data_IF_708454634909
#
_entry.id   IF_708454634909
#
_cell.length_a   1.000
_cell.length_b   1.000
_cell.length_c   1.000
_cell.angle_alpha   90.00
_cell.angle_beta   90.00
_cell.angle_gamma   90.00
#
_symmetry.space_group_name_H-M   'P 1'
#
loop_
_entity.id
_entity.type
_entity.pdbx_description
1 polymer ?
#
# COMPACT_ATOMS: atom_id res chain seq x y z
N UNK A 1 2.62 -15.23 -27.10
CA UNK A 1 0.99 -15.58 -27.31
C UNK A 1 0.10 -15.24 -26.15
N UNK A 2 -0.07 -13.95 -25.25
CA UNK A 2 -0.33 -14.12 -24.22
C UNK A 2 -1.46 -14.94 -24.12
N UNK A 3 -1.87 -15.48 -22.70
CA UNK A 3 -2.75 -16.27 -22.18
C UNK A 3 -3.54 -15.19 -21.42
N UNK A 4 -4.07 -14.74 -22.30
CA UNK A 4 -5.49 -13.91 -21.41
C UNK A 4 -6.61 -14.60 -20.55
N UNK A 5 -6.67 -14.21 -19.23
CA UNK A 5 -7.77 -14.60 -18.63
C UNK A 5 -9.20 -14.73 -19.30
N UNK A 6 -10.07 -15.58 -19.11
CA UNK A 6 -11.57 -15.30 -19.58
C UNK A 6 -12.44 -13.86 -19.32
N UNK A 7 -13.21 -13.15 -19.95
CA UNK A 7 -13.77 -12.35 -19.55
C UNK A 7 -14.88 -12.09 -18.13
N UNK A 8 -15.25 -13.70 -17.96
CA UNK A 8 -15.87 -13.77 -16.74
C UNK A 8 -14.71 -13.96 -15.02
N UNK A 9 -13.40 -14.18 -15.54
CA UNK A 9 -12.61 -14.45 -14.66
C UNK A 9 -11.82 -13.11 -14.44
N UNK A 10 -11.83 -12.25 -15.24
CA UNK A 10 -11.41 -10.73 -14.73
C UNK A 10 -12.40 -9.81 -14.30
N UNK A 11 -13.68 -9.91 -14.63
CA UNK A 11 -14.63 -9.51 -13.63
C UNK A 11 -14.86 -10.04 -11.93
N UNK A 12 -14.79 -11.00 -11.92
CA UNK A 12 -14.54 -11.72 -10.68
C UNK A 12 -13.07 -11.43 -9.81
N UNK A 13 -12.20 -11.52 -10.70
CA UNK A 13 -10.79 -10.90 -9.88
C UNK A 13 -10.97 -9.46 -9.53
N UNK A 14 -11.55 -9.09 -10.57
CA UNK A 14 -11.36 -7.25 -10.18
C UNK A 14 -12.38 -7.16 -8.82
N UNK A 15 -13.31 -8.02 -8.36
CA UNK A 15 -13.64 -8.27 -6.69
C UNK A 15 -12.83 -8.46 -5.91
N UNK A 16 -11.78 -9.87 -6.11
CA UNK A 16 -11.12 -10.43 -4.85
C UNK A 16 -9.89 -9.71 -5.21
N UNK A 17 -8.91 -9.08 -6.25
CA UNK A 17 -8.11 -8.08 -6.16
C UNK A 17 -8.27 -7.00 -6.05
N UNK A 18 -9.41 -6.47 -5.92
CA UNK A 18 -10.00 -5.16 -5.32
C UNK A 18 -9.09 -4.13 -4.20
N UNK A 19 -8.59 -3.44 -4.25
CA UNK A 19 -7.83 -3.15 -3.04
C UNK A 19 -8.91 -2.52 -2.23
N UNK A 20 -8.45 -2.85 -0.91
CA UNK A 20 -9.81 -2.54 0.04
C UNK A 20 -10.22 -1.08 0.34
N UNK A 21 -11.43 -0.50 0.39
CA UNK A 21 -11.17 1.04 0.68
C UNK A 21 -10.78 1.89 1.54
N UNK A 22 -10.33 0.91 2.41
CA UNK A 22 -9.54 1.71 3.75
C UNK A 22 -7.89 1.92 3.05
N UNK A 23 -7.57 0.64 2.01
CA UNK A 23 -5.92 0.91 1.58
C UNK A 23 -6.14 2.22 0.66
N UNK A 24 -7.22 2.69 -0.28
CA UNK A 24 -7.45 3.53 -0.91
C UNK A 24 -7.32 5.16 -0.06
N UNK A 25 -8.24 5.19 1.01
CA UNK A 25 -8.19 6.38 2.02
C UNK A 25 -6.79 6.21 2.54
N UNK A 26 -5.99 5.85 3.02
CA UNK A 26 -5.16 5.60 3.87
C UNK A 26 -3.89 6.33 2.58
N UNK A 27 -3.95 5.57 1.39
CA UNK A 27 -2.79 5.95 0.28
C UNK A 27 -2.96 7.22 -0.29
N UNK A 28 -4.65 8.04 -0.16
CA UNK A 28 -4.69 9.58 -0.87
C UNK A 28 -4.08 10.44 -0.02
N UNK A 29 -4.93 10.03 1.25
CA UNK A 29 -4.28 10.76 2.41
C UNK A 29 -2.61 10.97 2.85
N UNK A 30 -1.81 10.14 2.49
CA UNK A 30 -0.68 10.18 2.60
C UNK A 30 0.16 11.15 1.53
N UNK A 31 -1.04 10.83 -0.25
CA UNK A 31 0.06 11.37 -1.22
C UNK A 31 -0.21 12.92 -0.95
N UNK A 32 -1.60 13.53 -0.36
CA UNK A 32 -1.54 14.76 0.35
C UNK A 32 -1.02 15.29 1.30
N UNK A 33 -0.43 14.48 1.97
CA UNK A 33 0.50 14.91 2.88
C UNK A 33 2.10 14.98 2.47
N UNK A 34 2.17 15.00 1.46
CA UNK A 34 3.27 15.28 0.35
C UNK A 34 3.41 16.47 -0.41
N UNK A 35 2.36 16.58 -0.91
CA UNK A 35 2.13 17.91 -1.74
C UNK A 35 0.38 17.93 -2.38
N UNK A 36 -0.44 19.27 -2.49
CA UNK A 36 -1.72 19.46 -2.97
C UNK A 36 -1.94 19.07 -3.71
N UNK A 37 -2.79 18.04 -4.78
CA UNK A 37 -2.80 17.12 -6.07
C UNK A 37 -4.45 17.02 -6.10
N UNK A 38 -4.86 17.19 -7.16
CA UNK A 38 -6.21 16.88 -8.00
C UNK A 38 -6.31 15.44 -7.92
N UNK A 39 -7.80 15.06 -8.26
CA UNK A 39 -8.18 13.95 -8.05
C UNK A 39 -7.45 13.25 -8.86
N UNK A 40 -7.32 13.54 -10.17
CA UNK A 40 -6.39 13.18 -11.70
C UNK A 40 -5.08 12.90 -11.34
N UNK A 41 -4.38 13.76 -10.62
CA UNK A 41 -2.80 13.61 -10.25
C UNK A 41 -3.04 12.29 -9.37
N UNK A 42 -3.95 12.22 -8.31
CA UNK A 42 -3.86 11.33 -7.06
C UNK A 42 -4.14 9.84 -7.96
N UNK A 43 -4.87 9.46 -8.86
CA UNK A 43 -4.84 8.68 -9.78
C UNK A 43 -3.70 7.97 -10.10
N UNK A 44 -2.88 8.97 -10.88
CA UNK A 44 -1.53 8.59 -11.62
C UNK A 44 -0.64 8.00 -10.39
N UNK A 45 -0.25 9.41 -9.41
CA UNK A 45 0.32 9.34 -8.52
C UNK A 45 0.14 7.56 -7.41
N UNK A 46 -0.80 6.60 -7.53
CA UNK A 46 -1.12 6.02 -7.14
C UNK A 46 -0.73 4.49 -8.11
N UNK A 47 -1.07 4.53 -9.30
CA UNK A 47 -0.79 3.56 -10.35
C UNK A 47 1.41 3.65 -10.47
N UNK A 48 1.74 4.93 -10.21
CA UNK A 48 2.89 4.83 -10.44
C UNK A 48 3.41 4.40 -9.40
N UNK A 49 3.28 5.02 -8.33
CA UNK A 49 3.84 4.11 -6.89
C UNK A 49 3.80 2.37 -6.78
N UNK A 50 2.59 2.29 -7.46
CA UNK A 50 2.31 0.73 -7.25
C UNK A 50 2.77 0.01 -8.68
N UNK A 51 3.55 0.81 -9.42
CA UNK A 51 4.85 0.49 -10.58
C UNK A 51 3.43 -0.66 -11.08
N UNK A 52 2.44 0.54 -11.98
CA UNK A 52 1.66 0.01 -12.70
C UNK A 52 0.36 -0.97 -12.39
N UNK A 53 0.44 -1.25 -10.87
CA UNK A 53 -0.46 -2.68 -10.81
C UNK A 53 -1.85 -2.51 -10.09
N UNK A 54 -1.95 -1.08 -9.58
CA UNK A 54 -3.16 -0.63 -9.55
C UNK A 54 -3.72 0.83 -9.83
N UNK A 55 -4.41 1.17 -10.41
CA UNK A 55 -5.27 2.48 -10.51
C UNK A 55 -6.58 2.87 -10.18
N UNK A 56 -6.78 3.58 -9.12
CA UNK A 56 -8.10 3.68 -8.80
C UNK A 56 -8.97 4.41 -9.70
N UNK A 57 -10.13 4.06 -10.06
CA UNK A 57 -11.21 4.55 -10.61
C UNK A 57 -11.66 6.14 -9.81
N UNK A 58 -12.21 6.63 -11.01
CA UNK A 58 -13.02 8.05 -10.97
C UNK A 58 -13.71 8.12 -9.71
N UNK A 59 -14.46 6.82 -9.80
CA UNK A 59 -16.02 6.53 -8.88
C UNK A 59 -15.42 5.87 -7.56
N UNK A 60 -14.14 5.85 -7.77
CA UNK A 60 -13.36 5.56 -6.06
C UNK A 60 -13.00 6.73 -5.68
N UNK A 61 -12.01 7.89 -6.59
CA UNK A 61 -11.44 8.63 -5.59
C UNK A 61 -12.48 9.75 -5.45
N UNK A 62 -13.20 10.68 -6.25
CA UNK A 62 -14.31 11.07 -5.98
C UNK A 62 -14.98 11.27 -4.80
N UNK A 63 -15.68 10.37 -4.62
CA UNK A 63 -16.49 10.23 -3.65
C UNK A 63 -15.89 9.93 -2.10
N UNK A 64 -14.62 9.65 -2.24
CA UNK A 64 -13.57 9.54 -1.23
C UNK A 64 -13.13 10.76 -0.39
N UNK A 65 -12.77 11.27 -1.81
CA UNK A 65 -12.44 13.12 -1.43
C UNK A 65 -13.26 13.41 -1.14
N UNK A 66 -14.53 13.81 -1.48
CA UNK A 66 -15.77 14.19 -0.85
C UNK A 66 -15.87 13.90 0.63
N UNK A 67 -15.61 12.88 1.10
CA UNK A 67 -16.14 11.91 2.10
C UNK A 67 -14.79 12.70 3.43
N UNK A 68 -13.36 12.72 2.40
CA UNK A 68 -12.64 13.43 3.48
C UNK A 68 -12.74 14.95 3.78
N UNK A 69 -12.94 15.77 3.09
CA UNK A 69 -13.52 16.80 3.42
C UNK A 69 -14.54 17.03 4.37
N UNK A 70 -15.86 16.12 3.98
CA UNK A 70 -16.89 16.38 5.05
C UNK A 70 -16.33 16.00 6.60
N UNK A 71 -15.07 15.28 6.70
CA UNK A 71 -14.63 14.66 7.79
C UNK A 71 -13.33 16.09 8.19
N UNK A 72 -13.06 17.05 7.17
CA UNK A 72 -12.25 17.71 7.52
C UNK A 72 -10.86 16.98 7.49
N UNK A 73 -10.63 16.02 6.80
CA UNK A 73 -9.16 15.13 7.07
C UNK A 73 -8.51 15.88 5.96
N UNK A 74 -9.19 16.21 4.74
CA UNK A 74 -8.18 17.26 3.63
C UNK A 74 -9.10 18.90 3.63
N UNK A 75 -8.76 19.51 2.72
CA UNK A 75 -9.18 20.85 2.64
C UNK A 75 -8.89 21.23 0.78
N UNK A 76 -9.95 21.64 0.30
CA UNK A 76 -10.24 22.00 -1.02
C UNK A 76 -9.87 23.64 -1.51
N UNK A 77 -8.16 23.44 -2.54
CA UNK A 77 -7.87 25.17 -2.49
C UNK A 77 -8.32 25.08 -4.23
N UNK A 78 -9.16 25.70 -4.68
CA UNK A 78 -9.56 26.70 -5.60
C UNK A 78 -8.40 27.04 -6.33
N UNK A 79 -7.51 26.30 -7.45
CA UNK A 79 -6.42 27.50 -7.90
C UNK A 79 -7.13 27.99 -9.41
N UNK A 80 -8.05 27.50 -10.21
CA UNK A 80 -8.46 28.36 -11.21
C UNK A 80 -9.94 28.00 -11.12
N UNK A 81 -10.95 28.71 -12.20
CA UNK A 81 -12.41 27.61 -12.14
C UNK A 81 -12.37 26.71 -12.55
N UNK A 82 -12.46 25.93 -12.06
CA UNK A 82 -12.82 24.13 -12.57
C UNK A 82 -11.55 23.59 -11.79
N UNK A 83 -10.64 24.00 -11.50
CA UNK A 83 -9.00 23.19 -11.10
C UNK A 83 -9.55 23.01 -9.41
N UNK A 84 -9.51 22.43 -8.75
CA UNK A 84 -9.32 21.95 -7.78
C UNK A 84 -8.65 20.91 -6.99
N UNK A 85 -7.57 21.66 -5.91
CA UNK A 85 -6.93 20.66 -5.38
C UNK A 85 -7.31 20.42 -4.37
N UNK A 86 -6.50 19.36 -3.33
CA UNK A 86 -7.08 18.99 -2.38
C UNK A 86 -5.36 18.81 -1.27
N UNK A 87 -5.41 19.09 -0.38
CA UNK A 87 -4.29 19.44 0.30
C UNK A 87 -4.65 18.43 2.04
N UNK A 88 -3.60 18.04 2.80
CA UNK A 88 -4.43 17.11 4.02
C UNK A 88 -4.07 18.50 4.82
N UNK A 89 -5.49 18.12 6.05
CA UNK A 89 -5.35 19.11 7.18
C UNK A 89 -4.49 18.69 8.39
N UNK A 90 -4.20 19.34 9.64
CA UNK A 90 -3.34 19.19 10.28
C UNK A 90 -4.42 17.88 11.23
N UNK A 91 -6.20 17.63 11.15
CA UNK A 91 -6.62 16.70 11.39
C UNK A 91 -6.68 15.42 10.48
N UNK A 92 -6.23 15.36 9.45
CA UNK A 92 -5.90 14.78 8.15
C UNK A 92 -4.17 13.79 8.71
N UNK A 93 -3.28 14.34 8.88
CA UNK A 93 -2.13 13.89 9.50
C UNK A 93 -2.04 13.29 11.23
N UNK A 94 -2.81 14.03 12.00
CA UNK A 94 -3.17 13.27 13.01
C UNK A 94 -3.89 11.44 12.77
N UNK A 95 -4.79 11.46 11.68
CA UNK A 95 -5.54 10.68 11.68
C UNK A 95 -4.56 9.45 10.67
N UNK A 96 -3.92 9.95 10.29
CA UNK A 96 -2.64 9.17 9.37
C UNK A 96 -1.47 8.95 10.63
N UNK A 97 -1.28 9.39 11.30
CA UNK A 97 -0.55 9.03 12.73
C UNK A 97 -0.99 7.75 13.26
N UNK A 98 -2.41 8.16 13.92
CA UNK A 98 -3.11 6.97 14.12
C UNK A 98 -3.24 5.78 13.69
N UNK A 99 -3.75 5.79 12.04
CA UNK A 99 -3.51 5.02 11.62
C UNK A 99 -2.57 3.98 11.50
N UNK A 100 -1.28 4.22 11.47
CA UNK A 100 0.03 4.34 11.52
C UNK A 100 0.28 3.24 12.82
N UNK A 101 0.28 3.48 13.89
CA UNK A 101 0.19 3.02 15.21
C UNK A 101 -0.78 1.91 15.19
N UNK A 102 -2.17 2.05 14.65
CA UNK A 102 -2.87 0.73 14.64
C UNK A 102 -2.71 -0.01 13.23
N UNK A 103 -1.91 0.32 12.25
CA UNK A 103 -1.44 -0.26 11.53
C UNK A 103 -0.29 -1.43 12.26
N UNK A 104 0.73 -0.56 12.88
CA UNK A 104 2.05 -1.66 13.92
C UNK A 104 1.56 -2.83 14.94
N UNK A 105 0.50 -2.06 15.23
CA UNK A 105 -0.33 -3.00 16.62
C UNK A 105 -1.13 -4.18 15.39
N UNK A 106 -1.72 -4.28 14.66
CA UNK A 106 -2.39 -5.09 14.03
C UNK A 106 -1.60 -5.89 13.15
N UNK A 107 -0.16 -5.45 12.28
CA UNK A 107 0.55 -6.29 11.82
C UNK A 107 1.40 -7.02 12.96
N UNK A 108 1.92 -6.70 14.39
CA UNK A 108 2.18 -7.35 15.55
C UNK A 108 1.22 -9.10 15.58
N UNK A 109 0.16 -8.24 15.59
CA UNK A 109 -0.69 -9.75 15.98
C UNK A 109 -1.23 -10.26 14.71
N UNK A 110 -1.25 -10.34 13.35
CA UNK A 110 -1.04 -10.63 12.06
C UNK A 110 0.01 -11.50 12.41
N UNK A 111 1.35 -10.90 12.33
CA UNK A 111 2.39 -12.01 12.66
C UNK A 111 2.20 -13.15 13.20
N UNK A 112 1.57 -12.79 14.35
CA UNK A 112 1.56 -14.09 15.24
C UNK A 112 0.25 -15.24 14.25
N UNK A 113 -0.40 -15.08 13.49
CA UNK A 113 -1.35 -15.66 12.69
C UNK A 113 -1.11 -15.23 11.43
N UNK A 114 -0.02 -15.61 10.84
CA UNK A 114 0.65 -16.17 9.47
C UNK A 114 0.50 -17.38 9.21
N UNK A 115 0.04 -18.34 10.51
CA UNK A 115 -0.42 -19.88 10.76
C UNK A 115 -1.33 -19.77 9.81
N UNK A 116 -2.31 -19.33 10.31
CA UNK A 116 -4.09 -19.51 9.51
C UNK A 116 -3.80 -19.53 8.20
N UNK A 117 -3.26 -18.19 7.57
CA UNK A 117 -3.04 -18.03 6.01
C UNK A 117 -2.58 -19.47 5.55
N UNK A 118 -1.67 -20.22 5.81
CA UNK A 118 -0.56 -21.19 5.71
C UNK A 118 -1.12 -22.42 5.73
N UNK A 119 -1.82 -22.73 6.72
CA UNK A 119 -2.68 -23.91 7.23
C UNK A 119 -4.08 -23.88 6.16
N UNK A 120 -4.50 -22.71 5.78
CA UNK A 120 -6.13 -23.07 5.00
C UNK A 120 -5.28 -22.89 3.54
N UNK A 121 -4.17 -22.49 2.82
CA UNK A 121 -3.29 -22.23 1.42
C UNK A 121 -2.58 -23.29 1.61
N UNK A 122 -2.59 -24.75 1.91
CA UNK A 122 -1.72 -25.94 1.57
C UNK A 122 -1.28 -25.11 -0.11
N UNK A 123 -0.29 -24.26 -0.40
CA UNK A 123 0.42 -24.78 -1.46
C UNK A 123 1.77 -25.37 -0.45
N UNK A 124 1.80 -26.89 -1.33
CA UNK A 124 2.33 -27.65 -0.52
C UNK A 124 4.24 -28.23 -0.50
N UNK A 125 4.73 -26.86 -0.89
CA UNK A 125 5.76 -26.09 -0.32
C UNK A 125 6.01 -24.42 0.27
N UNK A 126 5.99 -24.19 0.60
CA UNK A 126 6.86 -23.01 1.28
C UNK A 126 7.83 -22.97 0.58
N UNK A 127 7.87 -21.91 -0.28
CA UNK A 127 8.99 -21.88 -1.35
C UNK A 127 10.21 -21.36 -0.15
N UNK A 128 11.41 -22.11 0.33
CA UNK A 128 12.34 -21.69 1.06
C UNK A 128 12.92 -19.79 1.01
N UNK A 129 12.62 -19.41 0.01
CA UNK A 129 12.66 -17.91 0.09
C UNK A 129 11.45 -17.04 0.81
N UNK A 130 10.47 -17.53 0.66
CA UNK A 130 9.57 -17.23 1.98
C UNK A 130 9.38 -17.44 3.26
N UNK A 131 9.89 -18.40 3.71
CA UNK A 131 10.37 -18.96 4.72
C UNK A 131 11.50 -17.73 5.00
N UNK A 132 12.77 -17.73 4.30
CA UNK A 132 13.82 -16.83 4.91
C UNK A 132 13.30 -15.39 4.94
N UNK A 133 12.41 -14.84 4.16
CA UNK A 133 11.78 -13.55 4.11
C UNK A 133 11.08 -13.16 5.18
N UNK A 134 10.06 -14.51 6.13
CA UNK A 134 9.75 -14.22 7.23
C UNK A 134 10.50 -13.75 8.34
N UNK A 135 11.75 -14.97 8.27
CA UNK A 135 12.61 -14.97 9.44
C UNK A 135 13.15 -13.61 9.57
N UNK A 136 13.96 -13.07 8.16
CA UNK A 136 14.55 -11.47 7.99
C UNK A 136 13.41 -10.96 8.45
N UNK A 137 12.24 -10.42 8.35
CA UNK A 137 11.20 -9.64 8.90
C UNK A 137 11.16 -9.66 10.55
N UNK A 138 11.20 -10.78 10.96
CA UNK A 138 11.14 -11.02 12.52
C UNK A 138 12.62 -10.38 13.22
N UNK A 139 14.05 -11.20 12.23
CA UNK A 139 14.73 -10.47 12.83
C UNK A 139 15.09 -9.01 12.99
N UNK A 140 14.47 -8.18 11.76
CA UNK A 140 14.75 -7.37 11.46
C UNK A 140 14.03 -5.94 12.42
N UNK A 141 12.93 -6.66 12.64
CA UNK A 141 12.03 -6.20 13.80
C UNK A 141 12.61 -6.37 15.37
N UNK A 142 12.83 -7.50 15.42
CA UNK A 142 13.24 -8.11 17.22
C UNK A 142 13.70 -6.55 17.47
N UNK A 143 13.67 -6.47 19.01
CA UNK A 143 14.29 -5.59 20.01
C UNK A 143 16.02 -5.41 19.73
N UNK A 144 16.70 -6.28 19.15
CA UNK A 144 18.16 -7.02 19.26
C UNK A 144 18.94 -6.25 18.56
N UNK A 145 19.87 -5.86 18.87
CA UNK A 145 21.21 -5.38 18.83
C UNK A 145 21.43 -5.24 17.05
N UNK A 146 20.86 -5.10 16.02
CA UNK A 146 21.04 -4.54 14.69
C UNK A 146 20.42 -3.59 14.59
N UNK A 147 20.50 -2.15 14.27
CA UNK A 147 20.51 -1.58 13.80
C UNK A 147 19.53 -1.27 12.35
N UNK A 148 18.65 -0.51 11.53
CA UNK A 148 17.95 -0.35 11.04
C UNK A 148 18.69 -0.25 9.69
N UNK A 149 19.62 0.59 9.98
CA UNK A 149 20.67 0.84 8.83
C UNK A 149 21.62 -0.21 8.38
N UNK A 150 21.92 -1.00 9.27
CA UNK A 150 22.57 -2.55 9.32
C UNK A 150 21.83 -3.38 8.05
N UNK A 151 20.08 -3.40 8.49
CA UNK A 151 19.66 -4.34 8.15
C UNK A 151 18.89 -4.01 6.65
N UNK A 152 19.02 -2.48 6.27
CA UNK A 152 18.97 -1.71 5.03
C UNK A 152 20.01 -2.26 4.07
N UNK A 153 21.49 -1.98 4.91
CA UNK A 153 22.67 -2.45 3.86
C UNK A 153 22.57 -3.92 3.32
N UNK A 154 22.31 -4.83 4.13
CA UNK A 154 22.14 -6.67 4.17
C UNK A 154 21.17 -6.25 2.72
N UNK A 155 20.14 -6.36 3.13
CA UNK A 155 19.21 -6.34 2.11
C UNK A 155 18.90 -5.75 0.53
N UNK A 156 20.02 -4.50 1.18
CA UNK A 156 19.93 -3.75 -0.46
C UNK A 156 21.47 -4.53 -1.26
N UNK A 157 21.94 -5.29 -0.74
CA UNK A 157 23.24 -6.22 -1.43
C UNK A 157 22.79 -7.34 -1.70
N UNK A 158 21.92 -8.08 -1.42
CA UNK A 158 21.25 -9.35 -1.40
C UNK A 158 20.09 -9.00 -3.06
N UNK A 159 19.13 -7.78 -3.06
CA UNK A 159 18.35 -7.17 -3.82
C UNK A 159 19.32 -7.29 -5.26
N UNK A 160 20.70 -6.48 -4.68
CA UNK A 160 21.15 -6.08 -6.36
C UNK A 160 21.90 -7.54 -6.96
N UNK A 161 22.18 -8.44 -5.97
CA UNK A 161 22.50 -10.10 -6.52
C UNK A 161 21.99 -10.23 -7.02
N UNK A 162 20.46 -10.85 -6.36
CA UNK A 162 19.50 -11.56 -7.12
C UNK A 162 18.95 -10.75 -8.59
N UNK A 163 18.88 -9.12 -8.91
CA UNK A 163 19.12 -9.30 -10.29
C UNK A 163 20.10 -9.33 -11.30
N UNK A 164 21.41 -9.18 -10.56
CA UNK A 164 22.40 -9.52 -11.30
C UNK A 164 21.96 -11.34 -11.91
N UNK A 165 21.69 -12.42 -11.08
CA UNK A 165 21.06 -13.49 -11.44
C UNK A 165 20.11 -13.46 -12.41
N UNK A 166 19.15 -12.50 -12.62
CA UNK A 166 17.87 -12.54 -13.47
C UNK A 166 18.34 -12.33 -15.25
N UNK A 167 19.77 -11.38 -15.86
CA UNK A 167 20.54 -10.93 -16.21
C UNK A 167 20.72 -12.26 -17.31
#
# INVERSE_FOLDING_TARGET
MEKGWSKHLRHWARHFTSVPKGFCRLFVLKLLGEKAMSGAELMNAIEERTNGQWRPSPGSIYPLLKWLADKELIEMESIRAGEKKYLLTDKGADFLEDASRFKQDILAKLHGQQSIIHEMFHDTERDEVDNLLEEIHLTANSKKEVSKEQVIAILSEAKHRLKECTK
#
